data_IF_504470946213
#
_entry.id   IF_504470946213
#
_cell.length_a   1.000
_cell.length_b   1.000
_cell.length_c   1.000
_cell.angle_alpha   90.00
_cell.angle_beta   90.00
_cell.angle_gamma   90.00
#
_symmetry.space_group_name_H-M   'P 1'
#
loop_
_entity.id
_entity.type
_entity.pdbx_description
1 polymer ?
#
# COMPACT_ATOMS: atom_id res chain seq x y z
N UNK A 1 -11.82 50.66 -24.51
CA UNK A 1 -12.97 50.55 -25.73
C UNK A 1 -12.14 50.93 -26.98
N UNK A 2 -12.07 50.25 -28.33
CA UNK A 2 -11.49 50.62 -29.65
C UNK A 2 -12.69 50.81 -30.21
N UNK A 3 -12.07 52.23 -31.05
CA UNK A 3 -13.23 53.24 -32.10
C UNK A 3 -14.11 51.89 -33.02
N UNK A 4 -13.20 50.61 -33.23
CA UNK A 4 -13.71 49.68 -34.57
C UNK A 4 -15.01 49.06 -34.58
N UNK A 5 -15.78 49.14 -33.64
CA UNK A 5 -16.90 48.51 -33.40
C UNK A 5 -16.86 46.92 -33.68
N UNK A 6 -16.48 46.48 -32.83
CA UNK A 6 -16.00 44.95 -33.06
C UNK A 6 -16.26 44.37 -31.40
N UNK A 7 -17.10 43.56 -31.57
CA UNK A 7 -17.80 42.82 -30.22
C UNK A 7 -16.79 42.13 -29.12
N UNK A 8 -16.69 43.04 -28.00
CA UNK A 8 -16.50 42.17 -26.60
C UNK A 8 -16.96 41.23 -26.75
N UNK A 9 -15.84 39.87 -27.26
CA UNK A 9 -16.12 38.37 -26.93
C UNK A 9 -15.33 38.46 -25.52
N UNK A 10 -16.58 37.64 -24.71
CA UNK A 10 -16.36 37.94 -23.26
C UNK A 10 -15.40 36.70 -23.14
N UNK A 11 -15.07 37.01 -21.61
CA UNK A 11 -14.22 36.08 -20.83
C UNK A 11 -13.69 34.57 -20.95
N UNK A 12 -13.43 34.16 -22.42
CA UNK A 12 -12.55 33.20 -22.61
C UNK A 12 -11.56 33.54 -22.00
N UNK A 13 -11.17 34.03 -20.71
CA UNK A 13 -9.59 34.21 -20.33
C UNK A 13 -8.92 32.97 -20.87
N UNK A 14 -7.57 32.98 -21.68
CA UNK A 14 -7.15 31.80 -22.07
C UNK A 14 -6.67 31.23 -20.51
N UNK A 15 -7.09 30.02 -20.07
CA UNK A 15 -6.36 29.54 -18.89
C UNK A 15 -5.07 28.69 -18.99
N UNK A 16 -4.07 29.54 -20.22
CA UNK A 16 -3.06 29.06 -20.84
C UNK A 16 -2.50 30.19 -21.61
N UNK A 17 -1.60 30.69 -20.82
CA UNK A 17 -0.45 31.39 -21.61
C UNK A 17 0.67 31.42 -21.68
N UNK A 18 1.71 31.58 -22.56
CA UNK A 18 3.09 31.14 -22.92
C UNK A 18 3.53 31.92 -21.90
N UNK A 19 4.28 31.30 -21.14
CA UNK A 19 4.86 31.87 -20.07
C UNK A 19 6.62 32.49 -20.70
N UNK A 20 6.69 33.82 -20.04
CA UNK A 20 8.07 34.88 -20.63
C UNK A 20 9.37 33.74 -20.24
N UNK A 21 10.44 33.33 -20.79
CA UNK A 21 11.45 33.01 -20.64
C UNK A 21 11.60 33.33 -18.86
N UNK A 22 11.86 34.60 -18.43
CA UNK A 22 12.56 35.46 -17.12
C UNK A 22 11.57 34.45 -15.87
N UNK A 23 10.24 34.32 -16.47
CA UNK A 23 9.38 33.72 -15.56
C UNK A 23 9.05 32.55 -15.40
N UNK A 24 9.62 32.34 -16.46
CA UNK A 24 9.98 30.45 -16.28
C UNK A 24 11.01 30.21 -15.43
N UNK A 25 12.13 30.34 -15.98
CA UNK A 25 13.30 30.56 -14.80
C UNK A 25 13.29 31.24 -13.27
N UNK A 26 12.52 32.14 -13.30
CA UNK A 26 11.99 32.30 -11.59
C UNK A 26 11.52 31.08 -11.07
N UNK A 27 10.44 30.30 -11.79
CA UNK A 27 9.74 29.67 -11.05
C UNK A 27 9.75 27.88 -11.06
N UNK A 28 11.03 27.97 -11.55
CA UNK A 28 12.11 26.80 -11.82
C UNK A 28 13.39 27.08 -10.98
N UNK A 29 13.78 28.09 -10.34
CA UNK A 29 14.84 28.29 -9.43
C UNK A 29 13.80 27.88 -8.06
N UNK A 30 12.88 28.60 -7.90
CA UNK A 30 12.23 28.44 -6.73
C UNK A 30 11.73 27.26 -6.26
N UNK A 31 11.86 26.28 -7.37
CA UNK A 31 11.42 24.98 -7.04
C UNK A 31 12.47 23.50 -6.51
N UNK A 32 13.83 24.39 -7.75
CA UNK A 32 14.83 23.53 -7.43
C UNK A 32 15.63 24.03 -5.84
N UNK A 33 15.46 25.22 -5.50
CA UNK A 33 15.96 25.83 -4.29
C UNK A 33 15.63 24.23 -3.29
N UNK A 34 14.76 23.63 -3.08
CA UNK A 34 14.64 22.59 -1.95
C UNK A 34 15.70 21.80 -2.38
N UNK A 35 16.11 21.27 -3.73
CA UNK A 35 17.40 20.16 -4.37
C UNK A 35 18.26 21.04 -4.42
N UNK A 36 19.60 21.30 -3.72
CA UNK A 36 20.56 22.08 -4.03
C UNK A 36 21.31 20.86 -4.63
N UNK A 37 21.33 20.29 -5.53
CA UNK A 37 22.27 19.26 -6.51
C UNK A 37 21.72 19.12 -7.71
N UNK A 38 20.98 19.46 -8.20
CA UNK A 38 20.68 19.06 -9.91
C UNK A 38 21.04 20.27 -10.81
N UNK A 39 21.96 20.26 -11.32
CA UNK A 39 22.32 21.12 -12.69
C UNK A 39 21.18 20.40 -13.48
N UNK A 40 20.49 21.53 -14.37
CA UNK A 40 19.67 20.89 -15.59
C UNK A 40 20.46 20.75 -16.81
N UNK A 41 20.71 19.44 -17.52
CA UNK A 41 20.94 19.40 -18.80
C UNK A 41 20.38 20.50 -19.85
N UNK A 42 21.01 20.83 -20.30
CA UNK A 42 20.51 21.74 -21.60
C UNK A 42 20.13 20.68 -22.43
N UNK A 43 18.39 20.44 -22.52
CA UNK A 43 18.17 19.39 -23.39
C UNK A 43 17.00 20.42 -24.36
N UNK A 44 17.88 20.51 -25.82
CA UNK A 44 17.18 20.64 -26.68
C UNK A 44 15.65 19.81 -26.83
N UNK A 45 14.27 20.95 -26.65
CA UNK A 45 13.22 20.92 -26.57
C UNK A 45 12.41 20.21 -28.16
N UNK A 46 13.36 19.80 -29.48
CA UNK A 46 13.09 19.85 -30.28
C UNK A 46 12.65 17.85 -31.00
N UNK A 47 12.69 17.30 -29.73
CA UNK A 47 12.71 15.79 -30.36
C UNK A 47 11.45 15.10 -29.35
N UNK A 48 10.31 15.54 -28.91
CA UNK A 48 9.05 14.95 -28.35
C UNK A 48 8.50 13.91 -29.61
N UNK A 49 9.17 13.54 -30.24
CA UNK A 49 8.06 12.13 -30.81
C UNK A 49 8.55 10.75 -29.97
N UNK A 50 7.40 10.35 -29.84
CA UNK A 50 7.54 8.88 -29.42
C UNK A 50 8.40 8.12 -30.45
N UNK A 51 9.96 7.77 -30.05
CA UNK A 51 11.24 7.12 -30.72
C UNK A 51 11.00 6.20 -30.12
N UNK A 52 11.15 4.77 -31.13
CA UNK A 52 11.33 3.24 -30.29
C UNK A 52 12.95 3.30 -30.57
N UNK A 53 13.34 4.39 -29.73
CA UNK A 53 15.30 4.65 -29.54
C UNK A 53 15.47 3.57 -28.20
N UNK A 54 16.49 2.66 -28.86
CA UNK A 54 16.90 1.68 -27.59
C UNK A 54 16.96 2.72 -26.40
N UNK A 55 16.15 2.20 -25.42
CA UNK A 55 16.05 2.52 -23.64
C UNK A 55 17.48 2.42 -23.44
N UNK A 56 18.03 3.91 -23.57
CA UNK A 56 19.31 3.33 -22.79
C UNK A 56 19.88 2.85 -21.41
N UNK A 57 20.48 2.33 -21.31
CA UNK A 57 20.75 1.86 -19.92
C UNK A 57 21.00 2.74 -18.93
N UNK A 58 19.91 2.65 -18.25
CA UNK A 58 19.99 3.48 -16.86
C UNK A 58 20.94 2.62 -15.51
N UNK A 59 21.69 3.10 -15.05
CA UNK A 59 22.11 2.83 -14.06
C UNK A 59 21.97 3.57 -13.18
N UNK A 60 20.99 2.72 -12.14
CA UNK A 60 20.47 2.79 -10.98
C UNK A 60 21.68 2.98 -9.72
N UNK A 61 21.88 4.17 -9.72
CA UNK A 61 23.15 4.77 -8.30
C UNK A 61 22.39 3.90 -7.11
N UNK A 62 23.70 3.26 -6.33
CA UNK A 62 22.80 2.53 -5.15
C UNK A 62 23.52 3.26 -4.11
N UNK A 63 22.50 3.74 -3.50
CA UNK A 63 22.63 4.33 -2.03
C UNK A 63 22.94 3.73 -0.84
N UNK A 64 23.86 3.68 0.06
CA UNK A 64 23.85 3.24 1.22
C UNK A 64 23.24 3.83 2.02
N UNK A 65 22.25 3.30 3.00
CA UNK A 65 21.40 4.56 3.73
C UNK A 65 21.23 3.09 5.39
N UNK A 66 22.10 3.54 6.23
CA UNK A 66 21.89 3.17 7.69
C UNK A 66 20.45 3.78 8.58
N UNK A 67 19.07 3.03 8.23
CA UNK A 67 17.74 2.30 8.66
C UNK A 67 18.40 1.88 9.99
N UNK A 68 17.82 2.64 11.27
CA UNK A 68 17.36 2.04 12.13
C UNK A 68 15.45 1.90 12.29
N UNK A 69 15.48 0.20 12.63
CA UNK A 69 14.42 -0.30 12.59
C UNK A 69 14.10 -1.13 13.70
N UNK A 70 13.15 -1.39 14.61
CA UNK A 70 13.16 -1.90 15.67
C UNK A 70 13.05 -3.59 15.20
N UNK A 71 14.17 -4.33 16.43
CA UNK A 71 15.00 -5.58 15.34
C UNK A 71 13.19 -6.68 15.84
N UNK A 72 12.32 -6.38 16.58
CA UNK A 72 11.55 -7.48 16.75
C UNK A 72 10.71 -7.83 15.77
N UNK A 73 10.34 -7.18 14.49
CA UNK A 73 9.39 -7.83 13.26
C UNK A 73 9.75 -9.32 12.41
N UNK A 74 11.40 -9.18 12.70
CA UNK A 74 11.45 -10.08 11.71
C UNK A 74 10.79 -11.86 12.30
N UNK A 75 11.20 -11.94 13.33
CA UNK A 75 11.27 -13.11 14.61
C UNK A 75 9.50 -13.22 14.77
N UNK A 76 8.61 -12.31 14.61
CA UNK A 76 7.02 -12.28 14.70
C UNK A 76 6.33 -12.84 13.34
N UNK A 77 7.34 -11.94 12.34
CA UNK A 77 6.83 -12.47 11.28
C UNK A 77 7.20 -14.28 10.72
N UNK A 78 8.16 -14.20 11.12
CA UNK A 78 8.55 -16.14 10.69
C UNK A 78 7.73 -16.90 11.71
N UNK A 79 7.60 -16.31 13.38
CA UNK A 79 6.62 -17.33 14.14
C UNK A 79 5.28 -17.50 13.39
N UNK A 80 4.77 -16.43 12.92
CA UNK A 80 3.12 -16.12 12.93
C UNK A 80 3.21 -16.94 11.38
N UNK A 81 3.80 -16.99 10.33
CA UNK A 81 3.69 -17.56 9.35
C UNK A 81 3.81 -19.29 9.77
N UNK A 82 5.17 -19.86 10.07
CA UNK A 82 5.20 -20.70 10.48
C UNK A 82 3.98 -21.45 11.57
N UNK A 83 2.96 -20.71 12.77
CA UNK A 83 2.19 -21.33 13.02
C UNK A 83 1.54 -21.64 12.17
N UNK A 84 0.85 -21.07 10.66
CA UNK A 84 -0.21 -21.27 10.15
C UNK A 84 0.48 -22.19 9.20
N UNK A 85 1.16 -23.11 9.26
CA UNK A 85 1.90 -23.75 7.96
C UNK A 85 2.01 -23.06 6.62
N UNK A 86 2.46 -21.36 6.88
CA UNK A 86 2.61 -21.21 5.78
C UNK A 86 1.30 -20.79 4.87
N UNK A 87 0.16 -20.66 5.25
CA UNK A 87 -1.45 -20.61 4.47
C UNK A 87 -1.96 -19.53 5.04
N UNK A 88 -2.46 -18.59 4.59
CA UNK A 88 -3.64 -18.18 4.65
C UNK A 88 -4.67 -18.18 5.63
N UNK A 89 -5.04 -17.56 6.95
CA UNK A 89 -5.75 -18.07 7.95
C UNK A 89 -7.17 -18.06 7.07
N UNK A 90 -7.67 -16.82 5.85
CA UNK A 90 -8.85 -16.86 5.52
C UNK A 90 -8.83 -17.94 4.02
N UNK A 91 -8.18 -17.66 3.53
CA UNK A 91 -8.29 -18.62 1.80
C UNK A 91 -7.63 -20.11 2.32
N UNK A 92 -6.62 -20.22 3.15
CA UNK A 92 -6.51 -21.65 2.79
C UNK A 92 -5.07 -21.83 1.93
N UNK A 93 -4.96 -21.16 1.30
CA UNK A 93 -3.95 -20.83 0.09
C UNK A 93 -2.85 -20.55 0.70
N UNK A 94 -1.68 -22.29 0.17
CA UNK A 94 -0.36 -22.02 0.35
C UNK A 94 0.30 -22.48 -0.77
N UNK A 95 1.35 -20.40 -0.81
CA UNK A 95 1.71 -20.10 -2.07
C UNK A 95 3.44 -19.88 -1.65
N UNK A 96 4.28 -20.76 -2.46
CA UNK A 96 5.60 -20.91 -1.87
C UNK A 96 6.09 -20.53 -3.41
N UNK A 97 7.26 -19.53 -3.39
CA UNK A 97 8.06 -19.36 -4.58
C UNK A 97 9.45 -20.17 -4.66
N UNK A 98 9.91 -20.33 -5.80
CA UNK A 98 10.89 -21.82 -5.79
C UNK A 98 12.42 -20.73 -4.88
N UNK A 99 12.42 -20.55 -4.04
CA UNK A 99 13.20 -20.05 -3.16
C UNK A 99 13.02 -20.37 -1.57
N UNK A 100 11.83 -20.87 -1.57
CA UNK A 100 11.21 -21.66 -0.41
C UNK A 100 10.47 -20.27 0.60
N UNK A 101 10.63 -18.89 -0.07
CA UNK A 101 9.36 -18.04 0.80
C UNK A 101 8.75 -18.03 0.64
N UNK A 102 7.35 -18.13 1.42
CA UNK A 102 5.76 -18.04 1.47
C UNK A 102 5.48 -16.61 1.29
N UNK A 103 4.22 -16.56 0.12
CA UNK A 103 3.64 -15.62 -0.07
C UNK A 103 3.21 -14.68 1.12
N UNK A 104 2.49 -15.56 2.23
CA UNK A 104 1.43 -14.84 3.33
C UNK A 104 2.48 -14.48 4.21
N UNK A 105 2.06 -13.33 4.74
CA UNK A 105 2.09 -11.81 5.83
C UNK A 105 1.85 -11.97 7.21
N UNK A 106 2.56 -11.80 7.65
CA UNK A 106 2.12 -11.76 9.10
C UNK A 106 1.36 -10.51 9.30
N UNK A 107 -0.06 -10.24 9.54
CA UNK A 107 -0.28 -8.82 9.81
C UNK A 107 -0.84 -9.34 11.45
N UNK A 108 -0.72 -7.95 12.11
CA UNK A 108 -1.30 -7.77 13.38
C UNK A 108 -2.71 -7.74 13.65
N UNK A 109 -3.13 -8.10 14.07
CA UNK A 109 -4.68 -8.06 15.16
C UNK A 109 -5.34 -6.52 15.47
N UNK A 110 -4.45 -6.45 16.16
CA UNK A 110 -4.12 -4.97 17.34
C UNK A 110 -2.94 -4.12 16.19
N UNK A 111 -3.43 -3.26 16.11
CA UNK A 111 -2.61 -2.66 14.63
C UNK A 111 -1.01 -2.09 15.69
N UNK A 112 0.06 -2.10 15.28
CA UNK A 112 1.35 -1.64 15.79
C UNK A 112 0.94 0.55 15.92
N UNK A 113 0.27 0.45 15.37
CA UNK A 113 0.15 1.87 15.87
C UNK A 113 -1.11 2.31 16.87
N UNK A 114 -1.58 1.01 17.70
CA UNK A 114 -2.79 0.81 18.87
C UNK A 114 -1.97 0.16 19.59
N UNK A 115 -0.35 -0.01 19.18
CA UNK A 115 0.58 -0.38 20.17
C UNK A 115 0.20 -2.17 20.41
N UNK A 116 -0.05 -2.48 19.32
CA UNK A 116 -0.24 -3.87 19.59
C UNK A 116 0.90 -4.83 19.64
N UNK A 117 1.33 -5.96 20.23
CA UNK A 117 2.33 -6.11 20.68
C UNK A 117 2.78 -7.45 19.70
N UNK A 118 4.35 -7.69 19.73
CA UNK A 118 4.96 -8.26 18.77
C UNK A 118 4.55 -9.87 19.15
N UNK A 119 3.65 -10.65 19.24
CA UNK A 119 2.62 -12.07 20.01
C UNK A 119 2.34 -12.43 18.97
N UNK A 120 2.34 -13.89 18.94
CA UNK A 120 2.17 -15.08 17.73
C UNK A 120 0.55 -15.03 17.90
N UNK A 121 -0.22 -14.59 19.39
CA UNK A 121 -1.37 -14.81 19.73
C UNK A 121 -2.26 -12.95 18.93
N UNK A 122 -1.48 -11.97 18.65
CA UNK A 122 -1.20 -11.17 18.12
C UNK A 122 -1.35 -10.93 16.94
N UNK A 123 -1.12 -12.13 15.90
CA UNK A 123 -0.93 -12.16 14.91
C UNK A 123 -1.91 -13.07 14.04
N UNK A 124 -2.19 -13.39 12.38
CA UNK A 124 -2.75 -13.64 11.23
C UNK A 124 -1.53 -13.75 10.12
N UNK A 125 -1.60 -14.94 9.57
CA UNK A 125 -0.87 -15.47 8.89
C UNK A 125 -1.99 -14.98 7.02
N UNK A 126 -1.49 -13.95 6.47
CA UNK A 126 -2.74 -13.68 5.59
C UNK A 126 -1.85 -13.37 4.25
N UNK A 127 -2.77 -13.51 3.30
CA UNK A 127 -1.90 -13.44 1.58
C UNK A 127 -2.38 -12.05 1.50
N UNK A 128 -1.17 -11.10 0.84
CA UNK A 128 -0.87 -9.63 0.42
C UNK A 128 -2.75 -9.14 0.08
N UNK A 129 -3.26 -9.62 -0.40
CA UNK A 129 -4.84 -9.20 -0.69
C UNK A 129 -5.44 -9.08 0.39
N UNK A 130 -5.86 -9.69 0.98
CA UNK A 130 -6.26 -10.94 2.14
C UNK A 130 -5.75 -9.72 3.52
N UNK A 131 -4.27 -9.30 3.29
CA UNK A 131 -4.22 -8.44 4.56
C UNK A 131 -4.32 -7.15 4.51
N UNK A 132 -4.14 -6.35 3.17
CA UNK A 132 -5.09 -5.47 2.88
C UNK A 132 -6.69 -5.03 2.61
N UNK A 133 -7.20 -5.85 2.93
CA UNK A 133 -8.54 -6.23 3.09
C UNK A 133 -9.13 -5.85 4.95
N UNK A 134 -8.12 -6.73 5.69
CA UNK A 134 -8.11 -6.80 6.96
C UNK A 134 -7.49 -5.47 7.56
N UNK A 135 -6.44 -5.07 7.44
CA UNK A 135 -6.10 -3.49 8.00
C UNK A 135 -6.72 -2.67 7.27
N UNK A 136 -7.70 -2.36 6.04
CA UNK A 136 -8.12 -1.41 5.84
C UNK A 136 -9.89 -1.46 6.62
N UNK A 137 -9.99 -2.64 7.68
CA UNK A 137 -11.39 -2.49 7.95
C UNK A 137 -12.40 -3.27 7.49
N UNK A 138 -12.42 -4.10 6.18
CA UNK A 138 -13.07 -4.47 4.95
C UNK A 138 -13.85 -5.66 5.53
N UNK A 139 -12.74 -6.27 6.25
CA UNK A 139 -13.03 -7.76 6.77
C UNK A 139 -12.50 -7.45 8.45
N UNK A 140 -12.64 -8.71 9.35
CA UNK A 140 -12.87 -8.92 10.61
C UNK A 140 -13.08 -10.01 11.31
N UNK A 141 -12.50 -10.87 12.50
CA UNK A 141 -12.97 -12.14 12.94
C UNK A 141 -13.83 -11.79 13.79
N UNK A 142 -14.58 -12.52 14.34
CA UNK A 142 -15.85 -12.97 15.02
C UNK A 142 -15.17 -13.67 16.51
N UNK A 143 -15.92 -13.80 17.44
CA UNK A 143 -15.17 -14.17 18.94
C UNK A 143 -14.74 -15.94 18.72
N UNK A 144 -15.97 -16.40 17.62
CA UNK A 144 -15.69 -17.73 17.47
C UNK A 144 -14.48 -18.08 16.25
N UNK A 145 -13.56 -17.35 15.56
CA UNK A 145 -12.64 -17.39 14.79
C UNK A 145 -13.52 -17.51 13.25
N UNK A 146 -14.65 -17.05 13.40
CA UNK A 146 -15.19 -16.98 12.27
C UNK A 146 -14.98 -16.07 10.98
N UNK A 147 -14.46 -15.60 10.07
CA UNK A 147 -14.74 -14.39 8.78
C UNK A 147 -15.69 -13.69 9.38
N UNK A 148 -15.86 -12.13 9.36
CA UNK A 148 -16.74 -11.37 8.98
C UNK A 148 -16.31 -10.42 7.57
N UNK A 149 -17.46 -11.23 6.72
CA UNK A 149 -17.10 -10.44 5.87
C UNK A 149 -18.37 -9.84 5.32
N UNK A 150 -18.85 -8.90 5.00
CA UNK A 150 -19.75 -7.88 4.71
C UNK A 150 -19.78 -7.95 3.02
N UNK A 151 -20.76 -9.04 2.59
CA UNK A 151 -20.64 -9.05 1.54
C UNK A 151 -20.43 -7.64 0.10
N UNK A 152 -21.27 -6.44 0.75
CA UNK A 152 -21.00 -5.38 0.23
C UNK A 152 -19.93 -4.30 0.53
N UNK A 153 -19.13 -4.89 0.91
CA UNK A 153 -17.85 -4.62 1.13
C UNK A 153 -16.41 -5.40 0.52
N UNK A 154 -16.79 -6.77 0.06
CA UNK A 154 -16.22 -7.40 -0.47
C UNK A 154 -15.80 -7.58 -2.44
N UNK A 155 -14.93 -7.41 -3.32
CA UNK A 155 -15.13 -7.64 -4.85
C UNK A 155 -15.66 -8.92 -5.05
N UNK A 156 -16.37 -8.97 -6.09
CA UNK A 156 -17.17 -10.17 -6.53
C UNK A 156 -15.83 -11.17 -6.80
N UNK A 157 -14.75 -10.73 -7.53
CA UNK A 157 -14.07 -11.95 -7.77
C UNK A 157 -13.12 -12.43 -6.59
N UNK A 158 -13.09 -12.05 -5.46
CA UNK A 158 -12.99 -12.67 -4.02
C UNK A 158 -13.98 -13.63 -3.05
N UNK A 159 -14.93 -13.37 -3.93
CA UNK A 159 -16.51 -13.51 -3.38
C UNK A 159 -16.16 -14.85 -2.65
N UNK A 160 -15.59 -15.91 -4.01
CA UNK A 160 -15.54 -17.52 -3.35
C UNK A 160 -14.06 -17.48 -2.66
N UNK A 161 -12.75 -16.62 -2.38
CA UNK A 161 -12.19 -17.47 -1.43
C UNK A 161 -12.29 -16.50 -0.08
N UNK A 162 -13.10 -15.43 0.17
CA UNK A 162 -13.52 -14.70 1.18
C UNK A 162 -14.98 -14.49 1.95
N UNK A 163 -15.35 -15.33 2.30
CA UNK A 163 -16.58 -16.10 2.67
C UNK A 163 -17.03 -15.30 4.17
N UNK A 164 -17.92 -14.84 4.32
CA UNK A 164 -18.70 -14.58 5.50
C UNK A 164 -19.06 -15.55 6.06
N UNK A 165 -18.81 -15.66 7.84
CA UNK A 165 -19.15 -16.54 8.17
C UNK A 165 -18.32 -17.82 7.93
N UNK A 166 -17.87 -17.98 7.27
CA UNK A 166 -16.28 -19.54 7.20
C UNK A 166 -15.32 -19.25 8.59
N UNK A 167 -15.20 -20.37 8.88
CA UNK A 167 -14.34 -20.39 10.01
C UNK A 167 -12.38 -20.15 9.30
N UNK A 168 -12.13 -18.93 10.26
CA UNK A 168 -10.37 -19.60 9.94
C UNK A 168 -9.72 -20.69 10.11
N UNK A 169 -9.03 -20.55 8.87
CA UNK A 169 -7.25 -21.75 9.33
C UNK A 169 -6.93 -20.95 10.97
N UNK A 170 -7.04 -22.04 11.65
CA UNK A 170 -6.36 -21.59 12.51
C UNK A 170 -4.64 -22.47 12.95
N UNK A 171 -4.02 -21.71 13.82
CA UNK A 171 -2.91 -22.47 14.49
C UNK A 171 -3.30 -24.19 15.20
N UNK A 172 -2.55 -25.07 15.07
CA UNK A 172 -2.36 -25.80 15.22
C UNK A 172 -2.46 -26.33 17.06
N UNK A 173 -1.76 -25.27 17.48
CA UNK A 173 -1.56 -24.82 19.07
C UNK A 173 -2.16 -24.13 19.63
N UNK A 174 -2.87 -24.10 20.63
CA UNK A 174 -3.78 -23.50 21.34
C UNK A 174 -3.45 -22.07 22.26
N UNK A 175 -2.06 -22.41 22.48
CA UNK A 175 -1.00 -21.14 22.82
C UNK A 175 -0.85 -20.18 21.60
N UNK A 176 -1.06 -20.65 20.58
CA UNK A 176 -0.35 -19.67 19.58
C UNK A 176 -1.70 -19.06 18.93
N UNK A 177 -3.36 -19.82 19.76
CA UNK A 177 -4.71 -19.13 18.96
C UNK A 177 -4.80 -17.44 18.79
N UNK A 178 -5.54 -16.78 18.12
CA UNK A 178 -5.31 -15.35 18.11
C UNK A 178 -6.15 -15.21 19.77
N UNK A 179 -5.67 -14.38 20.40
CA UNK A 179 -6.12 -13.65 21.58
C UNK A 179 -7.61 -12.70 21.34
N UNK A 180 -8.43 -12.94 22.27
CA UNK A 180 -9.79 -12.28 22.16
C UNK A 180 -9.97 -10.79 22.35
N UNK A 181 -9.20 -10.41 23.11
CA UNK A 181 -8.45 -8.97 23.34
C UNK A 181 -8.28 -8.29 22.29
N UNK A 182 -7.53 -8.78 21.44
CA UNK A 182 -6.98 -8.16 20.10
C UNK A 182 -7.98 -8.32 19.06
N UNK A 183 -8.62 -9.63 19.36
CA UNK A 183 -9.88 -9.14 18.14
C UNK A 183 -11.28 -8.71 18.23
N UNK A 184 -11.17 -8.29 19.60
CA UNK A 184 -12.58 -6.93 20.05
C UNK A 184 -11.90 -5.88 19.32
N UNK A 185 -10.58 -5.39 19.95
CA UNK A 185 -10.03 -4.41 19.51
C UNK A 185 -9.76 -4.08 17.79
N UNK A 186 -10.08 -5.07 17.09
CA UNK A 186 -10.10 -5.08 15.78
C UNK A 186 -11.47 -4.53 15.56
N UNK A 187 -12.02 -5.45 15.80
CA UNK A 187 -13.93 -5.23 15.73
C UNK A 187 -13.94 -3.74 16.19
N UNK A 188 -13.71 -3.18 17.14
CA UNK A 188 -13.90 -1.87 17.40
C UNK A 188 -13.14 -0.50 17.21
N UNK A 189 -11.97 -0.98 16.37
CA UNK A 189 -11.23 0.41 16.05
C UNK A 189 -10.85 0.05 14.75
N UNK A 190 -10.99 -1.41 14.02
CA UNK A 190 -10.17 -0.99 12.54
C UNK A 190 -11.19 -1.81 11.79
N UNK A 191 -12.32 -2.11 12.24
CA UNK A 191 -13.36 -2.65 11.47
C UNK A 191 -14.21 -1.50 11.21
N UNK A 192 -14.61 -1.35 9.51
CA UNK A 192 -15.58 -0.41 9.27
C UNK A 192 -17.09 -1.30 8.70
N UNK A 193 -17.32 -2.63 9.29
CA UNK A 193 -18.65 -2.80 8.68
C UNK A 193 -19.64 -3.09 9.60
#
# INVERSE_FOLDING_TARGET
>A
MREDGKTSKGAFGRSVRLLPEHEFAAIIAAGYASISGYEPARTNLADFGFSDTEQAPYERPIVQSLISRPFREESFRRHVRLAYDNRCAVTGLRLINGGGRPEVQAAHIMPVASNGPDSIRNGLALSGTVHWLFDRGLISIADDLSLIAPPKLIPDALAGLVQHGKPLLTPRDEAALPHRSFIEHHRNHVFKG
#
